data_IF_133218926601
#
_entry.id   IF_133218926601
#
_cell.length_a   1.000
_cell.length_b   1.000
_cell.length_c   1.000
_cell.angle_alpha   90.00
_cell.angle_beta   90.00
_cell.angle_gamma   90.00
#
_symmetry.space_group_name_H-M   'P 1'
#
loop_
_entity.id
_entity.type
_entity.pdbx_description
1 polymer ?
#
# COMPACT_ATOMS: atom_id res chain seq x y z
N UNK A 1 -26.57 -76.39 -56.42
CA UNK A 1 -27.18 -75.47 -55.60
C UNK A 1 -26.84 -74.35 -56.12
N UNK A 2 -28.14 -73.83 -56.07
CA UNK A 2 -28.11 -72.45 -56.68
C UNK A 2 -27.07 -70.71 -56.29
N UNK A 3 -26.41 -70.51 -56.87
CA UNK A 3 -25.60 -69.26 -56.78
C UNK A 3 -27.12 -68.00 -57.18
N UNK A 4 -27.95 -68.20 -55.90
CA UNK A 4 -28.65 -66.72 -55.46
C UNK A 4 -28.39 -65.83 -56.02
N UNK A 5 -28.00 -65.26 -56.62
CA UNK A 5 -27.54 -63.92 -57.47
C UNK A 5 -29.04 -62.89 -56.84
N UNK A 6 -28.67 -61.97 -55.35
CA UNK A 6 -29.66 -61.37 -55.15
C UNK A 6 -30.37 -60.11 -55.96
N UNK A 7 -31.47 -60.42 -56.22
CA UNK A 7 -32.41 -59.17 -57.51
C UNK A 7 -31.78 -57.71 -56.87
N UNK A 8 -31.22 -57.37 -55.32
CA UNK A 8 -30.92 -56.20 -55.38
C UNK A 8 -29.22 -55.75 -56.08
N UNK A 9 -28.52 -56.73 -56.09
CA UNK A 9 -27.38 -57.04 -56.78
C UNK A 9 -26.98 -56.28 -58.33
N UNK A 10 -27.91 -57.29 -58.72
CA UNK A 10 -28.04 -57.15 -60.09
C UNK A 10 -29.44 -55.47 -60.90
N UNK A 11 -30.24 -55.15 -59.69
CA UNK A 11 -30.47 -54.12 -60.14
C UNK A 11 -29.37 -52.78 -59.80
N UNK A 12 -28.12 -53.09 -58.61
CA UNK A 12 -27.49 -51.98 -58.25
C UNK A 12 -26.78 -52.07 -59.06
N UNK A 13 -25.82 -53.06 -59.71
CA UNK A 13 -25.03 -53.60 -61.24
C UNK A 13 -26.23 -52.77 -62.33
N UNK A 14 -26.89 -52.99 -62.69
CA UNK A 14 -27.40 -52.29 -63.32
C UNK A 14 -27.88 -50.94 -63.59
N UNK A 15 -28.30 -50.62 -62.37
CA UNK A 15 -28.63 -48.78 -62.64
C UNK A 15 -26.79 -48.31 -62.37
N UNK A 16 -25.93 -48.68 -61.91
CA UNK A 16 -24.92 -48.19 -62.02
C UNK A 16 -23.69 -48.10 -63.09
N UNK A 17 -24.57 -49.16 -63.83
CA UNK A 17 -23.82 -49.28 -65.86
C UNK A 17 -24.61 -48.28 -66.44
N UNK A 18 -26.01 -47.88 -65.91
CA UNK A 18 -26.84 -46.83 -66.54
C UNK A 18 -25.72 -45.18 -66.04
N UNK A 19 -26.04 -45.20 -65.01
CA UNK A 19 -25.27 -43.95 -64.48
C UNK A 19 -24.30 -43.88 -64.62
N UNK A 20 -23.45 -44.50 -64.93
CA UNK A 20 -21.77 -44.79 -65.81
C UNK A 20 -21.75 -44.14 -67.29
N UNK A 21 -23.07 -44.75 -68.27
CA UNK A 21 -23.05 -44.31 -69.38
C UNK A 21 -24.03 -42.82 -69.26
N UNK A 22 -24.76 -42.75 -68.73
CA UNK A 22 -25.70 -41.43 -68.54
C UNK A 22 -24.25 -40.24 -68.05
N UNK A 23 -23.63 -40.19 -67.46
CA UNK A 23 -22.63 -39.44 -67.22
C UNK A 23 -21.27 -39.29 -67.74
N UNK A 24 -21.15 -40.38 -68.57
CA UNK A 24 -20.30 -40.40 -69.68
C UNK A 24 -20.49 -39.47 -71.08
N UNK A 25 -21.89 -39.68 -71.60
CA UNK A 25 -22.55 -38.81 -72.21
C UNK A 25 -22.50 -37.79 -71.89
N UNK A 26 -23.05 -36.50 -70.80
CA UNK A 26 -22.84 -35.66 -70.05
C UNK A 26 -21.70 -35.02 -70.25
N UNK A 27 -20.76 -36.18 -69.74
CA UNK A 27 -18.84 -35.02 -69.83
C UNK A 27 -18.50 -35.26 -71.01
N UNK A 28 -18.63 -35.98 -72.06
CA UNK A 28 -18.80 -35.73 -73.34
C UNK A 28 -19.18 -34.66 -74.51
N UNK A 29 -20.32 -34.19 -73.74
CA UNK A 29 -20.79 -33.07 -74.38
C UNK A 29 -20.63 -32.18 -73.95
N UNK A 30 -19.70 -30.60 -74.73
CA UNK A 30 -18.97 -29.30 -74.06
C UNK A 30 -20.05 -28.49 -73.82
N UNK A 31 -21.13 -28.54 -74.62
CA UNK A 31 -22.69 -27.82 -74.48
C UNK A 31 -23.00 -27.98 -73.22
N UNK A 32 -23.63 -28.72 -73.12
CA UNK A 32 -24.44 -29.38 -72.07
C UNK A 32 -23.57 -29.31 -70.60
N UNK A 33 -22.42 -29.54 -70.25
CA UNK A 33 -21.62 -29.25 -69.61
C UNK A 33 -21.18 -27.77 -68.98
N UNK A 34 -21.17 -26.57 -70.21
CA UNK A 34 -21.52 -25.91 -69.84
C UNK A 34 -22.82 -25.21 -69.47
N UNK A 35 -23.88 -25.77 -69.75
CA UNK A 35 -25.42 -25.59 -69.22
C UNK A 35 -25.01 -25.98 -68.00
N UNK A 36 -24.83 -26.96 -67.63
CA UNK A 36 -24.87 -27.46 -66.05
C UNK A 36 -24.40 -26.97 -65.02
N UNK A 37 -23.10 -26.76 -65.54
CA UNK A 37 -21.82 -26.11 -64.55
C UNK A 37 -22.49 -25.22 -64.05
N UNK A 38 -23.43 -23.79 -63.94
CA UNK A 38 -23.80 -23.76 -62.86
C UNK A 38 -24.74 -24.16 -62.11
N UNK A 39 -25.25 -24.94 -61.84
CA UNK A 39 -26.25 -26.02 -61.51
C UNK A 39 -25.61 -26.79 -60.49
N UNK A 40 -24.29 -27.65 -60.92
CA UNK A 40 -23.44 -28.17 -60.48
C UNK A 40 -22.65 -27.25 -59.36
N UNK A 41 -22.48 -26.26 -59.67
CA UNK A 41 -21.87 -25.11 -58.56
C UNK A 41 -23.02 -24.94 -57.33
N UNK A 42 -23.76 -24.58 -57.86
CA UNK A 42 -25.06 -24.35 -56.76
C UNK A 42 -25.24 -25.75 -55.83
N UNK A 43 -25.03 -27.13 -56.64
CA UNK A 43 -24.82 -28.20 -55.53
C UNK A 43 -24.30 -28.44 -54.31
N UNK A 44 -23.05 -27.90 -55.03
CA UNK A 44 -21.92 -28.14 -54.45
C UNK A 44 -21.80 -27.22 -53.01
N UNK A 45 -21.94 -25.68 -53.58
CA UNK A 45 -22.01 -25.02 -52.68
C UNK A 45 -23.22 -24.99 -51.04
N UNK A 46 -24.31 -25.80 -51.37
CA UNK A 46 -25.42 -26.60 -50.60
C UNK A 46 -24.58 -27.37 -50.12
N UNK A 47 -24.25 -28.19 -50.85
CA UNK A 47 -23.41 -30.00 -49.80
C UNK A 47 -22.47 -29.57 -48.89
N UNK A 48 -21.64 -28.21 -49.23
CA UNK A 48 -20.51 -27.99 -48.57
C UNK A 48 -21.02 -27.09 -47.33
N UNK A 49 -22.01 -26.82 -47.25
CA UNK A 49 -22.94 -25.93 -46.37
C UNK A 49 -23.51 -27.28 -45.14
N UNK A 50 -23.97 -27.67 -45.72
CA UNK A 50 -25.24 -28.66 -45.24
C UNK A 50 -23.94 -29.67 -44.34
N UNK A 51 -22.49 -29.69 -45.39
CA UNK A 51 -21.66 -30.96 -44.69
C UNK A 51 -20.66 -29.65 -43.35
N UNK A 52 -20.27 -28.82 -43.49
CA UNK A 52 -20.13 -27.70 -42.36
C UNK A 52 -20.92 -27.89 -41.09
N UNK A 53 -21.86 -27.45 -41.28
CA UNK A 53 -23.30 -27.73 -40.22
C UNK A 53 -23.20 -28.84 -39.64
N UNK A 54 -23.03 -30.32 -40.43
CA UNK A 54 -23.02 -31.51 -39.88
C UNK A 54 -21.96 -31.63 -38.71
N UNK A 55 -20.73 -30.99 -39.49
CA UNK A 55 -19.47 -31.27 -39.12
C UNK A 55 -19.54 -30.20 -37.58
N UNK A 56 -19.95 -29.14 -37.87
CA UNK A 56 -20.26 -28.48 -36.83
C UNK A 56 -21.14 -29.39 -35.46
N UNK A 57 -22.22 -29.48 -35.51
CA UNK A 57 -23.37 -30.23 -35.18
C UNK A 57 -22.88 -31.58 -34.52
N UNK A 58 -21.64 -32.09 -35.34
CA UNK A 58 -21.15 -33.57 -34.64
C UNK A 58 -19.88 -32.86 -33.40
N UNK A 59 -18.82 -31.74 -33.74
CA UNK A 59 -18.09 -31.18 -33.11
C UNK A 59 -18.46 -30.29 -31.90
N UNK A 60 -20.06 -30.07 -31.94
CA UNK A 60 -20.44 -29.57 -30.46
C UNK A 60 -21.44 -30.61 -29.91
N UNK A 61 -21.92 -31.91 -30.45
CA UNK A 61 -22.83 -33.18 -29.36
C UNK A 61 -20.82 -33.70 -28.93
N UNK A 62 -20.28 -33.89 -29.77
CA UNK A 62 -18.79 -34.14 -29.23
C UNK A 62 -18.07 -33.43 -28.69
N UNK A 63 -18.56 -32.40 -28.07
CA UNK A 63 -17.67 -31.71 -27.17
C UNK A 63 -18.17 -32.05 -25.81
N UNK A 64 -16.51 -32.26 -24.98
CA UNK A 64 -17.06 -32.89 -23.31
C UNK A 64 -17.77 -31.66 -22.88
N UNK A 65 -18.70 -31.56 -22.41
CA UNK A 65 -19.35 -30.70 -21.64
C UNK A 65 -18.19 -29.69 -20.28
N UNK A 66 -18.06 -28.52 -21.68
CA UNK A 66 -17.36 -27.72 -20.59
C UNK A 66 -17.79 -27.60 -19.25
N UNK A 67 -17.14 -27.75 -18.59
CA UNK A 67 -17.25 -27.47 -16.46
C UNK A 67 -17.65 -26.27 -16.86
N UNK A 68 -18.79 -25.60 -16.26
CA UNK A 68 -19.05 -24.36 -16.38
C UNK A 68 -18.23 -23.90 -15.04
N UNK A 69 -17.01 -22.94 -14.93
CA UNK A 69 -16.53 -23.06 -13.37
C UNK A 69 -17.58 -22.31 -12.69
N UNK A 70 -18.46 -21.45 -13.30
CA UNK A 70 -19.48 -20.53 -12.44
C UNK A 70 -19.62 -20.95 -11.40
N UNK A 71 -19.75 -21.91 -10.82
CA UNK A 71 -20.87 -22.18 -9.59
C UNK A 71 -19.29 -22.06 -8.44
N UNK A 72 -17.92 -22.28 -9.23
CA UNK A 72 -16.67 -21.76 -8.30
C UNK A 72 -16.26 -20.18 -8.11
N UNK A 73 -17.00 -19.56 -9.01
CA UNK A 73 -16.66 -18.07 -9.31
C UNK A 73 -18.04 -17.38 -8.34
N UNK A 74 -18.92 -17.95 -7.86
CA UNK A 74 -20.32 -17.66 -7.13
C UNK A 74 -20.14 -18.15 -5.88
N UNK A 75 -19.16 -18.84 -5.16
CA UNK A 75 -18.94 -19.46 -4.28
C UNK A 75 -19.65 -18.21 -3.14
N UNK A 76 -21.06 -18.12 -2.58
CA UNK A 76 -21.15 -16.97 -1.44
C UNK A 76 -20.27 -16.67 -0.45
N UNK A 77 -20.11 -15.45 -0.03
CA UNK A 77 -18.69 -15.10 0.59
C UNK A 77 -19.38 -15.51 1.93
N UNK A 78 -18.50 -16.49 2.96
CA UNK A 78 -18.66 -17.17 4.02
C UNK A 78 -19.41 -15.76 5.31
N UNK A 79 -20.23 -14.92 4.35
CA UNK A 79 -20.90 -14.03 5.77
C UNK A 79 -22.12 -13.65 5.13
N UNK A 80 -22.26 -14.35 3.67
CA UNK A 80 -23.41 -14.00 3.06
C UNK A 80 -24.53 -15.16 3.54
N UNK A 81 -24.44 -16.18 4.53
CA UNK A 81 -25.78 -16.57 4.88
C UNK A 81 -25.99 -15.64 6.19
N UNK A 82 -27.51 -16.26 6.62
CA UNK A 82 -28.19 -15.69 7.21
C UNK A 82 -27.78 -16.11 8.76
N UNK A 83 -27.24 -17.11 8.67
CA UNK A 83 -26.49 -17.50 10.13
C UNK A 83 -25.33 -16.99 10.62
N UNK A 84 -23.68 -17.29 9.22
CA UNK A 84 -22.97 -16.31 9.00
C UNK A 84 -23.19 -15.01 9.78
N UNK A 85 -23.80 -14.15 8.96
CA UNK A 85 -24.85 -13.34 9.71
C UNK A 85 -24.93 -12.31 10.74
N UNK A 86 -25.76 -13.51 11.53
CA UNK A 86 -26.26 -13.12 12.52
C UNK A 86 -25.58 -13.49 13.82
N UNK A 87 -24.45 -14.81 13.49
CA UNK A 87 -23.22 -14.96 14.13
C UNK A 87 -22.23 -13.77 14.57
N UNK A 88 -21.94 -12.84 13.30
CA UNK A 88 -20.74 -12.05 13.04
C UNK A 88 -21.62 -10.70 14.09
N UNK A 89 -23.16 -10.58 13.88
CA UNK A 89 -23.87 -9.53 14.42
C UNK A 89 -23.13 -9.81 16.40
N UNK A 90 -23.71 -11.06 16.45
CA UNK A 90 -23.86 -11.68 17.65
C UNK A 90 -22.05 -11.25 18.45
N UNK A 91 -21.46 -11.55 17.98
CA UNK A 91 -20.05 -11.61 18.27
C UNK A 91 -19.64 -10.10 18.00
N UNK A 92 -19.55 -9.07 17.43
CA UNK A 92 -19.98 -7.49 17.37
C UNK A 92 -20.69 -6.90 18.39
N UNK A 93 -21.77 -7.54 18.67
CA UNK A 93 -22.46 -6.58 19.25
C UNK A 93 -22.14 -7.28 21.24
N UNK A 94 -21.12 -8.64 21.22
CA UNK A 94 -20.38 -8.97 22.60
C UNK A 94 -19.07 -7.88 22.58
N UNK A 95 -18.30 -7.81 21.37
CA UNK A 95 -17.26 -6.80 21.75
C UNK A 95 -17.40 -5.63 21.97
N UNK A 96 -18.81 -4.88 21.94
CA UNK A 96 -19.12 -3.69 22.54
C UNK A 96 -19.08 -3.26 23.59
N UNK A 97 -19.70 -4.54 24.55
CA UNK A 97 -19.83 -4.35 26.01
C UNK A 97 -19.36 -4.66 26.84
N UNK A 98 -17.77 -4.74 26.47
CA UNK A 98 -17.01 -4.85 27.58
C UNK A 98 -16.87 -3.55 28.04
N UNK A 99 -16.15 -3.36 29.46
CA UNK A 99 -15.99 -1.65 29.45
C UNK A 99 -14.77 -1.94 28.89
N UNK A 100 -14.62 -0.66 27.79
CA UNK A 100 -13.16 -0.07 27.34
C UNK A 100 -12.47 0.57 28.42
N UNK A 101 -12.12 0.69 29.50
CA UNK A 101 -11.06 1.18 30.08
C UNK A 101 -9.91 0.19 29.92
N UNK A 102 -8.93 0.96 29.18
CA UNK A 102 -7.28 0.47 28.51
C UNK A 102 -6.62 0.81 29.95
N UNK A 103 -6.07 0.02 30.13
CA UNK A 103 -5.29 -0.58 31.22
C UNK A 103 -3.90 0.99 30.86
N UNK A 104 -3.57 1.92 32.31
CA UNK A 104 -2.92 2.82 31.87
C UNK A 104 -1.11 2.28 31.56
N UNK A 105 -0.72 3.22 30.26
CA UNK A 105 0.67 2.88 29.86
C UNK A 105 1.61 2.92 30.38
N UNK A 106 1.67 3.77 31.08
CA UNK A 106 2.78 4.00 32.05
C UNK A 106 2.44 4.08 33.68
N UNK A 107 2.63 3.31 34.30
CA UNK A 107 1.51 2.86 35.68
C UNK A 107 2.52 3.68 36.93
N UNK A 108 3.55 3.87 36.45
CA UNK A 108 4.17 4.66 37.57
C UNK A 108 4.46 6.11 37.34
N UNK A 109 3.69 6.73 36.27
CA UNK A 109 3.06 8.39 36.17
C UNK A 109 2.08 8.49 35.53
N UNK A 110 1.06 8.64 36.32
CA UNK A 110 -0.43 8.44 36.05
C UNK A 110 -0.44 10.08 35.08
N UNK A 111 0.29 11.47 35.15
CA UNK A 111 -0.02 12.53 34.74
C UNK A 111 0.73 11.84 32.92
N UNK A 112 1.88 11.21 32.57
CA UNK A 112 2.05 10.74 31.59
C UNK A 112 1.37 10.11 30.80
N UNK A 113 0.68 8.94 31.27
CA UNK A 113 -0.49 7.77 31.26
C UNK A 113 -1.82 9.01 31.22
N UNK A 114 -2.11 9.45 31.47
CA UNK A 114 -3.40 10.70 31.00
C UNK A 114 -2.80 11.26 29.62
N UNK A 115 -1.65 12.25 30.17
CA UNK A 115 -1.76 13.18 28.47
C UNK A 115 -1.38 12.16 26.95
N UNK A 116 -0.81 11.10 27.20
CA UNK A 116 -0.79 9.61 26.35
C UNK A 116 -1.97 9.58 25.86
N UNK A 117 -3.25 9.22 26.96
CA UNK A 117 -4.71 8.94 26.33
C UNK A 117 -5.30 10.07 26.10
N UNK A 118 -5.05 11.29 26.37
CA UNK A 118 -5.94 12.09 25.40
C UNK A 118 -5.16 12.71 23.70
N UNK A 119 -3.79 11.98 23.81
CA UNK A 119 -3.18 12.12 22.31
C UNK A 119 -4.02 10.73 21.64
N UNK A 120 -4.17 9.52 22.07
CA UNK A 120 -4.68 8.81 21.57
C UNK A 120 -6.33 8.67 21.38
N UNK A 121 -6.88 9.90 21.78
CA UNK A 121 -8.48 10.08 21.38
C UNK A 121 -8.19 11.39 20.98
N UNK A 122 -7.32 12.01 20.56
CA UNK A 122 -7.29 13.03 19.75
C UNK A 122 -7.03 12.47 18.22
N UNK A 123 -6.30 11.34 18.13
CA UNK A 123 -6.00 10.83 17.15
C UNK A 123 -6.98 10.11 16.06
N UNK A 124 -7.53 9.70 17.32
CA UNK A 124 -8.76 8.94 17.09
C UNK A 124 -10.47 9.53 16.37
N UNK A 125 -10.14 10.73 17.30
CA UNK A 125 -11.23 11.69 16.77
C UNK A 125 -10.91 12.42 15.65
N UNK A 126 -9.70 12.60 14.99
CA UNK A 126 -9.24 13.93 13.86
C UNK A 126 -8.78 12.86 13.48
N UNK A 127 -8.34 11.58 12.86
CA UNK A 127 -8.37 10.78 11.77
C UNK A 127 -8.64 9.70 11.22
N UNK A 128 -9.94 9.29 12.36
CA UNK A 128 -10.85 8.24 12.21
C UNK A 128 -11.96 8.20 12.47
N UNK A 129 -12.58 9.32 13.60
CA UNK A 129 -13.89 9.99 13.56
C UNK A 129 -14.69 10.88 12.08
N UNK A 130 -13.77 11.89 11.45
CA UNK A 130 -14.15 12.54 10.84
C UNK A 130 -14.43 12.10 9.17
N UNK A 131 -14.40 10.37 8.70
CA UNK A 131 -14.87 9.68 7.51
C UNK A 131 -15.54 8.91 8.39
N UNK A 132 -15.15 7.76 9.15
CA UNK A 132 -15.46 6.62 9.69
C UNK A 132 -17.23 6.90 10.20
N UNK A 133 -17.50 7.96 10.53
CA UNK A 133 -19.04 8.60 10.78
C UNK A 133 -20.07 8.41 9.54
N UNK A 134 -19.16 9.04 8.45
CA UNK A 134 -20.03 8.90 7.25
C UNK A 134 -20.41 7.13 6.38
N UNK A 135 -19.48 6.48 7.27
CA UNK A 135 -19.58 4.90 7.18
C UNK A 135 -20.26 4.12 7.39
N UNK A 136 -20.31 4.35 8.91
CA UNK A 136 -21.22 3.44 10.06
C UNK A 136 -20.80 4.19 11.00
N UNK A 137 -22.24 4.19 11.96
CA UNK A 137 -22.74 4.89 13.77
C UNK A 137 -22.05 3.82 14.23
N UNK A 138 -21.54 2.59 14.31
CA UNK A 138 -20.75 1.67 15.26
C UNK A 138 -19.52 1.91 15.90
N UNK A 139 -19.46 1.95 16.99
CA UNK A 139 -18.41 2.54 17.91
C UNK A 139 -16.97 1.13 17.41
N UNK A 140 -17.41 0.15 17.02
CA UNK A 140 -16.55 -1.51 17.11
C UNK A 140 -15.31 -1.19 16.18
N UNK A 141 -15.25 -0.18 15.02
CA UNK A 141 -13.72 0.42 14.27
C UNK A 141 -13.00 1.32 14.95
N UNK A 142 -14.12 2.23 15.65
CA UNK A 142 -12.88 3.55 16.48
C UNK A 142 -12.27 2.53 17.79
N UNK A 143 -13.11 1.30 18.40
CA UNK A 143 -12.69 1.23 19.31
C UNK A 143 -11.61 0.00 19.05
N UNK A 144 -12.00 -0.46 18.29
CA UNK A 144 -10.89 -1.72 17.94
C UNK A 144 -9.53 -0.58 17.43
N UNK A 145 -9.78 0.27 17.02
CA UNK A 145 -7.87 1.58 16.26
C UNK A 145 -8.06 1.35 17.24
N UNK A 146 -8.46 2.19 18.44
CA UNK A 146 -7.72 3.09 19.66
C UNK A 146 -7.00 1.61 20.49
N UNK A 147 -7.51 0.54 20.72
CA UNK A 147 -7.19 -0.65 21.54
C UNK A 147 -5.80 -1.07 21.01
N UNK A 148 -5.84 -1.11 19.52
CA UNK A 148 -4.85 -1.38 18.47
C UNK A 148 -3.72 -0.51 18.49
N UNK A 149 -3.35 0.54 18.49
CA UNK A 149 -2.54 1.78 18.67
C UNK A 149 -2.16 1.65 20.20
N UNK A 150 -3.23 1.39 20.95
CA UNK A 150 -2.41 0.82 22.66
C UNK A 150 -1.78 -0.16 22.78
N UNK A 151 -1.99 -1.37 22.53
CA UNK A 151 -1.46 -2.41 22.31
C UNK A 151 -0.13 -2.05 21.59
N UNK A 152 0.09 -1.64 20.46
CA UNK A 152 1.03 -1.12 20.08
C UNK A 152 1.90 -0.09 20.51
N UNK A 153 1.62 1.07 21.42
CA UNK A 153 2.66 1.75 22.49
C UNK A 153 2.82 0.90 23.35
N UNK A 154 1.98 0.00 23.95
CA UNK A 154 3.09 -0.63 25.07
C UNK A 154 3.50 -1.27 24.27
N UNK A 155 3.66 -2.54 23.31
CA UNK A 155 4.84 -3.37 23.10
C UNK A 155 6.02 -2.05 22.83
N UNK A 156 5.82 -1.12 22.15
CA UNK A 156 6.81 -0.43 21.82
C UNK A 156 7.59 1.04 22.99
N UNK A 157 6.91 0.99 24.50
CA UNK A 157 7.24 1.70 25.41
C UNK A 157 8.32 0.13 26.50
N UNK A 158 7.70 -0.91 26.19
CA UNK A 158 8.21 -2.43 26.79
C UNK A 158 9.70 -2.19 26.20
N UNK A 159 9.54 -2.38 24.27
CA UNK A 159 11.05 -2.27 24.31
C UNK A 159 11.95 -1.10 24.09
N UNK A 160 11.02 0.06 24.46
CA UNK A 160 12.24 1.47 24.63
C UNK A 160 13.08 1.37 26.03
N UNK A 161 12.02 1.00 27.48
CA UNK A 161 12.66 0.63 28.85
C UNK A 161 13.44 -0.63 28.80
N UNK A 162 13.54 -1.56 27.98
CA UNK A 162 15.16 -2.57 27.88
C UNK A 162 15.99 -2.38 26.90
N UNK A 163 15.93 -0.94 26.35
CA UNK A 163 17.07 -0.55 25.83
C UNK A 163 17.83 0.86 26.51
N UNK A 164 19.12 0.82 26.58
CA UNK A 164 19.83 2.32 27.63
C UNK A 164 20.20 3.43 26.21
N UNK A 165 18.73 4.02 26.50
CA UNK A 165 18.36 5.16 25.61
C UNK A 165 19.49 6.37 25.89
N UNK A 166 20.21 6.44 27.08
CA UNK A 166 21.58 7.11 27.61
C UNK A 166 23.10 6.30 26.58
N UNK A 167 23.26 5.31 26.29
CA UNK A 167 24.17 4.84 25.31
C UNK A 167 23.81 4.99 24.25
N UNK A 168 22.50 5.05 23.65
CA UNK A 168 22.49 5.04 22.53
C UNK A 168 22.15 6.77 21.81
N UNK A 169 21.83 7.60 22.74
CA UNK A 169 22.49 8.73 22.86
C UNK A 169 23.68 9.28 22.70
N UNK A 170 24.67 8.58 23.53
CA UNK A 170 26.10 8.82 23.76
C UNK A 170 26.95 8.15 22.34
N UNK A 171 26.39 7.40 22.55
CA UNK A 171 27.84 6.34 21.59
C UNK A 171 26.89 6.45 20.22
N UNK A 172 25.45 7.01 19.64
CA UNK A 172 24.94 6.97 18.19
C UNK A 172 24.35 8.31 17.97
N UNK A 173 23.98 9.18 18.87
CA UNK A 173 23.38 10.36 18.25
C UNK A 173 24.44 11.47 18.11
N UNK A 174 24.87 11.45 19.38
CA UNK A 174 25.96 12.55 19.25
C UNK A 174 27.16 12.43 18.44
N UNK A 175 27.84 11.12 18.04
CA UNK A 175 29.47 11.46 17.28
C UNK A 175 28.14 11.66 15.84
N UNK A 176 27.37 11.12 15.33
CA UNK A 176 26.42 11.50 14.19
C UNK A 176 25.89 13.02 14.00
N UNK A 177 25.37 13.52 15.31
CA UNK A 177 25.05 14.83 14.78
C UNK A 177 26.49 15.83 14.55
N UNK A 178 27.44 15.56 15.49
CA UNK A 178 28.57 16.32 16.16
C UNK A 178 29.22 16.25 14.48
N UNK A 179 29.24 15.16 13.89
CA UNK A 179 29.76 14.83 12.72
C UNK A 179 29.26 15.69 11.34
N UNK A 180 27.99 15.41 11.25
CA UNK A 180 27.43 16.30 10.49
C UNK A 180 27.31 18.06 10.46
N UNK A 181 27.79 18.24 11.78
CA UNK A 181 27.77 19.93 12.19
C UNK A 181 29.33 20.24 11.70
N UNK A 182 30.46 19.49 11.69
CA UNK A 182 31.41 19.62 11.43
C UNK A 182 31.41 19.17 9.73
N UNK A 183 30.91 18.58 9.15
CA UNK A 183 30.85 18.43 8.03
C UNK A 183 30.06 19.64 6.82
N UNK A 184 29.49 20.57 8.02
CA UNK A 184 28.47 21.22 7.13
C UNK A 184 29.40 22.35 7.05
N UNK A 185 30.26 22.53 8.58
CA UNK A 185 31.10 23.85 8.75
C UNK A 185 31.85 23.84 7.77
N UNK A 186 32.39 23.06 7.64
CA UNK A 186 33.89 22.77 6.97
C UNK A 186 33.60 22.97 5.35
N UNK A 187 32.23 22.79 4.83
CA UNK A 187 32.01 22.67 3.65
C UNK A 187 30.90 23.98 3.22
N UNK A 188 30.93 25.13 4.45
CA UNK A 188 30.62 26.28 3.99
C UNK A 188 31.71 27.09 4.30
N UNK A 189 32.49 26.69 4.91
CA UNK A 189 33.99 27.75 4.64
C UNK A 189 34.78 27.08 3.59
N UNK A 190 34.52 26.06 3.02
CA UNK A 190 34.94 25.78 1.39
C UNK A 190 34.16 26.87 1.00
N UNK A 191 33.10 27.23 0.60
CA UNK A 191 32.30 27.94 -0.05
C UNK A 191 32.52 29.53 0.47
N UNK A 192 32.87 29.52 1.55
CA UNK A 192 33.20 31.43 2.10
C UNK A 192 34.50 31.60 1.46
N UNK A 193 35.72 30.60 1.27
CA UNK A 193 36.83 30.72 1.00
C UNK A 193 37.12 31.36 -0.81
N UNK A 194 35.94 30.89 -1.13
CA UNK A 194 35.94 31.07 -2.80
C UNK A 194 35.31 32.52 -3.16
N UNK A 195 35.35 33.29 -2.04
CA UNK A 195 34.97 35.09 -2.18
C UNK A 195 33.53 34.97 -2.80
N UNK A 196 32.24 34.49 -2.55
CA UNK A 196 30.87 34.62 -3.10
C UNK A 196 30.24 34.91 -2.03
N UNK A 197 30.03 35.05 -0.60
CA UNK A 197 29.26 35.74 -0.07
C UNK A 197 28.98 37.09 -0.20
N UNK A 198 29.80 37.93 -0.84
CA UNK A 198 29.58 39.20 -1.30
C UNK A 198 27.98 39.52 -2.31
N UNK A 199 28.01 38.16 -3.05
CA UNK A 199 26.77 38.69 -4.14
C UNK A 199 25.81 38.07 -4.06
N UNK A 200 25.14 36.95 -3.27
CA UNK A 200 24.42 36.19 -3.31
C UNK A 200 23.79 35.61 -1.69
N UNK A 201 23.47 36.73 -1.17
CA UNK A 201 22.37 36.35 -0.05
C UNK A 201 21.18 35.23 0.17
N UNK A 202 20.77 34.07 0.57
CA UNK A 202 19.86 33.59 0.25
C UNK A 202 19.33 32.58 -0.98
N UNK A 203 20.20 32.23 -1.92
CA UNK A 203 19.72 31.41 -3.57
C UNK A 203 19.84 29.78 -3.63
N UNK A 204 19.09 29.68 -4.41
CA UNK A 204 18.36 28.00 -4.29
C UNK A 204 19.86 27.66 -4.95
N UNK A 205 20.57 28.31 -5.57
CA UNK A 205 21.95 27.80 -6.46
C UNK A 205 23.34 27.93 -5.33
N UNK A 206 22.97 28.24 -4.19
CA UNK A 206 23.88 28.77 -3.09
C UNK A 206 23.99 27.28 -2.15
N UNK A 207 22.95 26.99 -1.93
CA UNK A 207 22.27 25.68 -1.15
C UNK A 207 22.76 24.47 -2.09
N UNK A 208 22.29 24.46 -3.43
CA UNK A 208 22.70 23.32 -4.09
C UNK A 208 24.46 23.13 -4.07
N UNK A 209 25.07 24.37 -4.42
CA UNK A 209 26.29 23.97 -4.19
C UNK A 209 27.32 23.61 -2.93
N UNK A 210 26.53 24.27 -1.79
CA UNK A 210 26.89 23.77 -0.63
C UNK A 210 26.26 22.52 -0.17
N UNK A 211 25.50 21.54 -0.87
CA UNK A 211 25.09 20.45 -0.50
C UNK A 211 26.28 19.40 -1.72
N UNK A 212 26.54 19.70 -3.04
CA UNK A 212 27.52 19.28 -3.77
C UNK A 212 28.58 19.64 -2.91
N UNK A 213 29.56 20.51 -2.65
CA UNK A 213 30.62 20.37 -1.57
C UNK A 213 31.10 19.82 -0.41
N UNK A 214 29.06 18.95 -0.05
CA UNK A 214 29.08 18.32 1.46
C UNK A 214 29.66 16.99 0.86
N UNK A 215 29.45 16.54 -0.55
CA UNK A 215 29.00 15.32 -0.66
C UNK A 215 30.54 15.04 -1.15
N UNK A 216 31.76 16.35 -1.85
CA UNK A 216 32.87 16.07 -2.85
C UNK A 216 33.94 15.50 -1.62
N UNK A 217 33.56 16.12 -0.86
CA UNK A 217 34.75 15.85 -0.14
C UNK A 217 35.13 14.72 0.82
N UNK A 218 34.09 13.44 0.70
CA UNK A 218 34.39 11.97 0.90
C UNK A 218 34.24 11.43 2.35
N UNK A 219 33.67 12.32 3.09
CA UNK A 219 33.16 11.91 4.18
C UNK A 219 31.91 11.92 4.87
N UNK A 220 31.13 12.11 3.91
CA UNK A 220 29.50 11.54 3.91
C UNK A 220 28.77 11.86 2.85
N UNK A 221 27.70 10.65 2.54
CA UNK A 221 27.08 10.46 1.57
C UNK A 221 25.15 11.69 1.89
N UNK A 222 24.76 12.32 1.48
CA UNK A 222 23.46 13.24 1.56
C UNK A 222 22.50 11.68 1.57
N UNK A 223 22.18 11.89 2.99
CA UNK A 223 20.70 11.43 3.15
C UNK A 223 19.46 10.99 1.84
N UNK A 224 19.09 9.98 1.72
CA UNK A 224 18.40 9.13 1.01
C UNK A 224 16.69 9.91 0.12
N UNK A 225 16.87 10.89 1.42
CA UNK A 225 15.61 11.81 1.08
C UNK A 225 16.30 12.94 0.21
N UNK A 226 17.53 13.04 0.04
CA UNK A 226 17.54 14.40 -0.27
C UNK A 226 18.88 14.25 -1.02
N UNK A 227 19.56 13.22 -1.13
CA UNK A 227 20.87 12.68 -2.56
C UNK A 227 20.16 13.73 -3.53
N UNK A 228 18.96 13.48 -4.26
CA UNK A 228 18.79 14.07 -5.90
C UNK A 228 19.33 15.72 -5.52
N UNK A 229 20.29 16.00 -6.18
CA UNK A 229 20.63 17.34 -6.15
C UNK A 229 20.51 18.25 -7.99
N UNK A 230 19.13 17.01 -8.45
CA UNK A 230 18.87 18.14 -9.60
C UNK A 230 17.36 18.64 -9.62
N UNK A 231 16.81 18.38 -8.19
CA UNK A 231 15.78 19.21 -8.15
C UNK A 231 15.52 19.67 -6.49
N UNK A 232 15.16 20.99 -6.81
CA UNK A 232 14.92 21.15 -4.74
C UNK A 232 13.44 20.89 -4.28
N UNK A 233 12.97 20.23 -4.67
CA UNK A 233 11.57 19.66 -4.69
C UNK A 233 11.74 18.47 -3.91
N UNK A 234 12.33 18.18 -2.62
CA UNK A 234 12.81 16.72 -2.08
C UNK A 234 11.63 16.09 -1.42
N UNK A 235 10.00 16.56 -1.37
CA UNK A 235 8.99 16.45 -0.09
C UNK A 235 8.78 14.78 -0.89
N UNK A 236 9.05 14.45 -2.22
CA UNK A 236 8.53 13.46 -2.52
C UNK A 236 9.14 12.04 -2.33
N UNK A 237 10.60 12.40 -1.82
CA UNK A 237 11.75 11.38 -1.33
C UNK A 237 11.71 11.11 -0.25
N UNK A 238 11.59 12.52 0.57
CA UNK A 238 11.15 12.48 2.43
C UNK A 238 9.95 11.48 2.61
N UNK A 239 8.61 11.80 1.52
CA UNK A 239 7.54 10.95 2.48
C UNK A 239 8.01 9.78 1.65
N UNK A 240 8.46 9.33 0.43
CA UNK A 240 8.78 8.04 0.48
C UNK A 240 9.68 7.25 1.75
N UNK A 241 10.77 8.17 1.93
CA UNK A 241 11.61 7.47 2.95
C UNK A 241 11.18 7.42 4.24
N UNK A 242 10.26 8.06 5.10
CA UNK A 242 9.36 8.04 5.93
C UNK A 242 8.35 6.92 5.86
N UNK A 243 7.78 6.65 4.97
CA UNK A 243 6.88 5.61 4.39
C UNK A 243 8.24 3.94 4.88
N UNK A 244 9.08 4.28 3.87
CA UNK A 244 9.85 2.84 4.12
C UNK A 244 10.48 2.73 5.93
N UNK A 245 10.59 4.03 6.92
CA UNK A 245 10.98 3.81 8.05
C UNK A 245 9.53 3.19 8.56
N UNK A 246 8.72 3.35 8.15
CA UNK A 246 7.41 3.18 9.32
C UNK A 246 7.14 1.16 8.54
N UNK A 247 7.42 1.35 7.08
CA UNK A 247 7.26 0.00 7.25
C UNK A 247 8.16 -1.14 7.80
N UNK A 248 9.17 -0.40 7.80
CA UNK A 248 9.96 -1.50 9.19
C UNK A 248 9.91 -1.36 10.21
N UNK A 249 9.27 -0.44 11.09
CA UNK A 249 8.91 -0.45 12.45
C UNK A 249 7.61 -1.25 12.86
N UNK A 250 6.75 -1.20 11.59
CA UNK A 250 5.38 -2.02 11.76
C UNK A 250 5.50 -2.99 12.12
N UNK A 251 6.16 -3.90 11.56
CA UNK A 251 6.02 -5.57 12.14
C UNK A 251 6.54 -6.08 13.66
N UNK A 252 7.15 -4.94 13.96
CA UNK A 252 7.52 -5.33 15.25
C UNK A 252 6.82 -4.16 16.09
N UNK A 253 5.70 -3.08 15.84
CA UNK A 253 4.87 -2.46 16.81
C UNK A 253 3.16 -2.96 16.80
N UNK A 254 3.12 -3.48 15.17
CA UNK A 254 1.43 -3.91 15.47
C UNK A 254 1.43 -5.72 16.32
N UNK A 255 0.09 -5.58 16.55
CA UNK A 255 -0.26 -7.11 16.85
C UNK A 255 -0.51 -7.90 15.96
N UNK A 256 -0.11 -9.40 16.16
CA UNK A 256 0.04 -10.38 15.30
C UNK A 256 -1.33 -10.32 14.17
N UNK A 257 -2.61 -10.10 14.82
CA UNK A 257 -3.31 -10.44 13.97
C UNK A 257 -3.67 -9.41 13.06
N UNK A 258 -3.25 -7.56 13.55
CA UNK A 258 -3.48 -6.70 12.56
C UNK A 258 -2.40 -6.74 11.70
N UNK A 259 -1.33 -7.45 11.78
CA UNK A 259 -0.37 -7.43 10.93
C UNK A 259 -0.34 -8.32 10.06
N UNK A 260 -1.08 -9.31 10.40
CA UNK A 260 -1.71 -10.25 8.83
C UNK A 260 -2.41 -9.44 7.68
N UNK A 261 -2.99 -8.27 7.98
CA UNK A 261 -4.47 -7.59 7.64
C UNK A 261 -3.25 -6.33 6.30
N UNK A 262 -3.28 -7.07 4.91
CA UNK A 262 -2.32 -5.75 4.37
C UNK A 262 -3.01 -4.38 4.16
N UNK A 263 -4.13 -5.01 4.18
CA UNK A 263 -5.33 -3.40 4.17
C UNK A 263 -4.81 -2.18 5.49
N UNK A 264 -4.63 -2.60 7.00
CA UNK A 264 -4.26 -2.31 7.92
C UNK A 264 -3.17 -1.59 8.10
N UNK A 265 -2.63 -2.71 7.17
CA UNK A 265 -1.14 -1.88 6.93
C UNK A 265 -0.53 -0.82 6.10
N UNK A 266 -1.26 -0.33 4.83
CA UNK A 266 -1.02 0.30 4.11
C UNK A 266 -2.01 1.86 4.98
N UNK A 267 -2.99 1.63 5.44
CA UNK A 267 -3.64 2.62 6.12
C UNK A 267 -2.94 3.21 7.19
N UNK A 268 -2.23 2.31 8.20
CA UNK A 268 -1.37 3.02 8.86
C UNK A 268 -0.17 3.15 8.77
N UNK A 269 0.04 2.70 7.86
CA UNK A 269 1.42 3.50 6.75
C UNK A 269 1.62 4.91 6.67
N UNK A 270 0.46 5.14 5.92
CA UNK A 270 0.12 6.30 5.49
C UNK A 270 -0.49 7.42 6.46
N UNK A 271 -0.87 6.74 7.29
CA UNK A 271 -1.35 7.90 8.25
C UNK A 271 0.01 8.21 9.45
N UNK A 272 0.59 7.06 9.76
CA UNK A 272 2.09 7.41 10.59
C UNK A 272 2.93 8.49 9.75
N UNK A 273 3.19 7.99 8.50
CA UNK A 273 4.47 8.60 7.50
C UNK A 273 3.75 9.78 7.46
N UNK A 274 2.08 10.40 6.77
CA UNK A 274 1.90 11.62 5.90
C UNK A 274 1.59 12.51 7.23
N UNK A 275 0.63 12.02 8.01
CA UNK A 275 0.06 13.03 8.63
C UNK A 275 0.80 13.23 9.97
N UNK A 276 1.58 12.78 10.55
CA UNK A 276 2.35 12.43 12.08
C UNK A 276 3.81 12.82 11.77
N UNK A 277 4.29 11.77 11.14
CA UNK A 277 6.00 12.01 10.94
C UNK A 277 6.45 12.93 10.08
N UNK A 278 5.39 13.18 8.95
CA UNK A 278 5.99 14.10 7.87
C UNK A 278 6.00 15.89 8.52
N UNK A 279 4.61 16.11 9.33
CA UNK A 279 4.61 17.15 9.96
C UNK A 279 5.58 17.63 11.12
N UNK A 280 6.42 16.32 11.56
CA UNK A 280 6.85 16.27 12.58
C UNK A 280 8.46 16.72 12.61
N UNK A 281 9.04 16.19 11.58
CA UNK A 281 9.91 16.71 10.55
C UNK A 281 10.17 17.94 9.99
N UNK A 282 9.13 18.21 9.53
CA UNK A 282 9.18 19.71 8.85
C UNK A 282 9.09 20.90 9.82
N UNK A 283 8.72 20.47 11.00
CA UNK A 283 8.73 21.55 12.51
C UNK A 283 9.84 21.16 12.98
N UNK A 284 10.58 20.01 13.15
CA UNK A 284 12.32 19.65 13.84
C UNK A 284 12.88 20.34 12.68
N UNK A 285 12.75 20.55 11.53
CA UNK A 285 13.81 20.52 10.45
C UNK A 285 13.79 22.33 10.57
N UNK A 286 12.68 23.61 11.01
CA UNK A 286 12.89 24.66 11.26
C UNK A 286 13.72 25.00 12.28
N UNK A 287 14.54 26.00 11.54
CA UNK A 287 15.27 26.59 12.63
C UNK A 287 14.53 27.04 13.88
N UNK A 288 13.35 28.24 14.01
CA UNK A 288 12.80 28.84 14.50
C UNK A 288 12.15 28.33 15.41
N UNK A 289 12.14 26.65 15.05
CA UNK A 289 11.26 25.89 16.57
C UNK A 289 12.53 25.76 17.68
N UNK A 290 13.88 25.29 17.60
CA UNK A 290 15.35 25.04 17.97
C UNK A 290 15.24 26.72 18.70
N UNK A 291 14.69 27.89 17.96
CA UNK A 291 15.68 29.17 18.51
C UNK A 291 14.35 29.23 19.85
N UNK A 292 13.03 29.01 19.29
CA UNK A 292 11.81 29.57 19.92
C UNK A 292 12.01 28.35 21.40
N UNK A 293 12.75 27.18 21.00
CA UNK A 293 12.91 26.07 22.19
C UNK A 293 14.25 26.69 23.34
N UNK A 294 14.94 27.27 22.85
CA UNK A 294 16.00 27.17 23.38
C UNK A 294 16.01 28.68 24.78
N UNK A 295 14.89 29.89 23.42
CA UNK A 295 14.45 30.99 24.38
C UNK A 295 13.72 30.36 25.38
N UNK A 296 12.94 29.47 25.38
CA UNK A 296 11.95 29.09 26.54
C UNK A 296 12.63 28.39 27.70
N UNK A 297 13.72 27.78 27.32
CA UNK A 297 14.63 27.03 28.55
C UNK A 297 14.98 28.04 29.48
N UNK A 298 15.93 29.36 28.26
CA UNK A 298 16.27 30.58 29.07
C UNK A 298 16.08 31.16 29.96
N UNK A 299 14.51 31.41 29.55
CA UNK A 299 13.32 32.32 29.95
C UNK A 299 13.12 31.16 31.48
N UNK A 300 12.80 30.10 31.39
CA UNK A 300 12.55 29.51 32.60
C UNK A 300 13.49 29.16 33.46
N UNK A 301 14.51 28.95 32.98
CA UNK A 301 15.79 28.64 33.76
C UNK A 301 16.18 30.18 34.46
N UNK A 302 16.03 31.63 33.76
CA UNK A 302 16.09 32.67 34.36
C UNK A 302 14.71 33.37 35.41
N UNK A 303 13.65 32.42 35.19
CA UNK A 303 12.27 32.25 36.30
C UNK A 303 12.51 31.80 37.30
N UNK A 304 13.61 30.00 37.30
CA UNK A 304 13.51 29.63 38.43
C UNK A 304 14.89 30.67 39.24
N UNK A 305 16.05 30.59 38.34
CA UNK A 305 16.87 31.77 39.41
C UNK A 305 16.19 32.70 40.06
N UNK A 306 15.55 33.61 39.65
CA UNK A 306 14.42 34.50 40.20
C UNK A 306 13.98 33.79 41.41
N UNK A 307 13.01 32.63 40.97
CA UNK A 307 12.05 32.41 42.42
C UNK A 307 13.13 31.51 43.40
N UNK A 308 14.25 30.77 43.00
CA UNK A 308 15.21 30.83 44.24
C UNK A 308 15.87 31.59 44.78
N UNK A 309 15.58 32.93 44.20
CA UNK A 309 16.60 34.17 44.77
C UNK A 309 15.31 34.68 45.71
N UNK A 310 14.17 34.17 45.55
CA UNK A 310 12.85 35.29 46.00
C UNK A 310 12.04 34.19 47.08
N UNK A 311 12.72 32.84 46.98
CA UNK A 311 11.98 31.71 47.56
C UNK A 311 13.37 31.61 49.61
N UNK A 312 14.48 31.87 48.89
CA UNK A 312 15.82 32.03 49.58
C UNK A 312 15.75 33.33 50.16
N UNK A 313 15.56 34.31 49.70
CA UNK A 313 15.61 36.01 49.83
C UNK A 313 14.84 36.36 51.37
N UNK A 314 13.83 35.30 51.91
CA UNK A 314 13.47 35.52 52.77
C UNK A 314 13.56 35.41 54.28
N UNK A 315 15.36 34.61 54.13
CA UNK A 315 16.44 34.67 55.71
C UNK A 315 16.91 35.71 55.18
N UNK A 316 16.68 36.86 56.30
CA UNK A 316 17.85 38.20 56.54
C UNK A 316 16.99 39.02 56.48
N UNK A 317 16.68 39.56 57.37
CA UNK A 317 17.95 40.39 58.00
C UNK A 317 17.37 40.45 59.64
N UNK A 318 18.61 39.77 60.82
CA UNK A 318 18.47 41.04 61.96
C UNK A 318 19.77 40.78 62.36
N UNK A 319 20.08 42.07 62.69
CA UNK A 319 21.44 42.17 63.35
C UNK A 319 23.01 41.74 62.82
#
# INVERSE_FOLDING_TARGET
MQIGLSWNLTFLVAFLGLLVSLTTKILSSPVLLILLLPLLFVLLALGFFFLNILLGYVLDVSGTPVSNPLPLAARPLAFSTPAAWQAALTRSQWSHKSPQSLPPLVPESPAISAAVNDILILIVRDFVLTWYKEVSSSPSFPTAVSATIHASLQRLLTRMTSMDVSAVVVNRIFPNVTAHIEQFRQSEIALRGAGLERRLTQSVELDLLLASRYVSRGMGRLHSAVDNLSTTFTKQTEEAHLRALVDRALPHILPENEARSTAVKIVVREIVACAVLYPLMDMVADPDFWNRSIDQVNSHSSTVCRLTIFVFGIFGPST
#
